data_IF_800831235319
#
_entry.id   IF_800831235319
#
_cell.length_a   1.000
_cell.length_b   1.000
_cell.length_c   1.000
_cell.angle_alpha   90.00
_cell.angle_beta   90.00
_cell.angle_gamma   90.00
#
_symmetry.space_group_name_H-M   'P 1'
#
loop_
_entity.id
_entity.type
_entity.pdbx_description
1 polymer ?
#
# COMPACT_ATOMS: atom_id res chain seq x y z
N UNK A 1 -14.61 -0.82 -3.36
CA UNK A 1 -14.00 0.14 -3.00
C UNK A 1 -13.12 -0.66 -1.97
N UNK A 2 -13.28 -2.17 -1.39
CA UNK A 2 -11.95 -2.30 -0.46
C UNK A 2 -10.91 -2.70 -1.66
N UNK A 3 -10.96 -3.12 -2.61
CA UNK A 3 -9.89 -3.71 -3.82
C UNK A 3 -9.24 -2.43 -4.11
N UNK A 4 -9.30 -1.09 -3.99
CA UNK A 4 -8.63 0.10 -4.32
C UNK A 4 -7.56 0.39 -3.22
N UNK A 5 -8.34 0.36 -2.30
CA UNK A 5 -7.32 0.63 -0.84
C UNK A 5 -6.33 -0.55 -0.47
N UNK A 6 -6.62 -1.57 -0.85
CA UNK A 6 -5.16 -2.47 -1.29
C UNK A 6 -4.57 -2.58 -1.98
N UNK A 7 -4.80 -2.04 -3.37
CA UNK A 7 -4.11 -1.88 -4.08
C UNK A 7 -3.31 -0.17 -3.64
N UNK A 8 -3.78 0.65 -3.14
CA UNK A 8 -3.02 1.70 -2.69
C UNK A 8 -1.83 1.77 -1.62
N UNK A 9 -2.09 0.99 -0.63
CA UNK A 9 -1.26 0.23 0.05
C UNK A 9 0.01 -0.64 -0.33
N UNK A 10 -0.38 -1.39 -1.09
CA UNK A 10 0.64 -1.93 -2.07
C UNK A 10 1.74 -1.15 -2.66
N UNK A 11 1.13 0.18 -3.66
CA UNK A 11 1.78 0.72 -4.37
C UNK A 11 2.89 1.72 -3.20
N UNK A 12 1.79 1.91 -1.95
CA UNK A 12 2.97 3.07 -1.29
C UNK A 12 3.92 2.02 -0.20
N UNK A 13 3.44 0.75 0.25
CA UNK A 13 4.45 -0.01 0.81
C UNK A 13 5.91 0.05 -0.87
N UNK A 14 5.43 -0.70 -1.93
CA UNK A 14 6.92 -0.71 -2.67
C UNK A 14 7.31 0.60 -3.36
N UNK A 15 6.87 2.24 -2.86
CA UNK A 15 7.36 3.25 -2.83
C UNK A 15 8.05 3.45 -2.54
N UNK A 16 7.67 3.16 -0.94
CA UNK A 16 8.40 3.72 0.76
C UNK A 16 9.50 2.98 1.26
N UNK A 17 8.89 0.74 1.18
CA UNK A 17 9.72 0.21 1.64
C UNK A 17 10.52 -0.64 0.66
N UNK A 18 10.32 -0.66 -0.84
CA UNK A 18 10.39 -1.06 -1.66
C UNK A 18 10.11 -2.83 -1.78
N UNK A 19 8.86 -2.91 -1.08
CA UNK A 19 8.83 -4.24 -1.12
C UNK A 19 6.74 -4.34 -1.11
N UNK A 20 6.33 -5.27 -1.21
CA UNK A 20 4.91 -5.03 -1.03
C UNK A 20 4.40 -6.40 -0.23
N UNK A 21 3.17 -6.13 0.67
CA UNK A 21 2.91 -6.74 2.33
C UNK A 21 2.18 -7.38 1.57
N UNK A 22 2.89 -9.26 1.60
CA UNK A 22 2.40 -10.42 1.63
C UNK A 22 0.96 -10.70 2.04
N UNK A 23 0.38 -9.98 2.61
CA UNK A 23 -0.62 -10.35 3.54
C UNK A 23 -2.13 -9.74 2.62
N UNK A 24 -1.64 -8.71 1.74
CA UNK A 24 -2.80 -8.59 0.69
C UNK A 24 -2.49 -8.99 -0.61
N UNK A 25 -3.37 -8.76 -1.43
CA UNK A 25 -3.51 -9.37 -3.06
C UNK A 25 -2.14 -8.69 -3.72
N UNK A 26 -1.44 -9.51 -4.68
CA UNK A 26 -0.28 -9.20 -5.37
C UNK A 26 -1.05 -8.25 -6.33
N UNK A 27 0.10 -7.12 -6.20
CA UNK A 27 0.19 -6.05 -7.67
C UNK A 27 1.23 -7.55 -8.31
N UNK A 28 1.45 -6.91 -9.49
CA UNK A 28 2.37 -7.59 -10.54
C UNK A 28 3.57 -7.85 -9.97
N UNK A 29 4.62 -7.34 -8.72
CA UNK A 29 5.63 -7.12 -8.39
C UNK A 29 5.95 -8.51 -7.51
N UNK A 30 7.33 -8.85 -7.83
CA UNK A 30 8.23 -9.92 -7.19
C UNK A 30 8.03 -10.04 -5.87
N UNK A 31 8.55 -9.14 -5.20
CA UNK A 31 9.51 -8.52 -4.28
C UNK A 31 8.28 -8.32 -2.95
N UNK A 32 8.23 -9.38 -2.15
CA UNK A 32 7.29 -9.21 -0.36
C UNK A 32 8.41 -8.57 0.36
N UNK A 33 7.47 -7.62 1.24
CA UNK A 33 8.69 -7.57 2.71
C UNK A 33 9.07 -9.12 3.57
N UNK A 34 9.52 -8.75 4.09
CA UNK A 34 9.73 -10.08 5.21
C UNK A 34 9.01 -9.52 6.35
N UNK A 35 8.06 -10.41 6.61
CA UNK A 35 6.97 -10.33 8.11
C UNK A 35 8.15 -10.77 9.48
N UNK A 36 9.70 -10.96 9.54
CA UNK A 36 10.11 -11.32 10.06
C UNK A 36 11.20 -10.23 10.46
N UNK A 37 11.09 -9.48 9.09
CA UNK A 37 12.33 -8.39 9.82
C UNK A 37 11.42 -6.75 9.98
N UNK A 38 12.06 -6.48 11.55
CA UNK A 38 11.54 -5.69 12.08
C UNK A 38 11.21 -4.59 11.28
N UNK A 39 12.57 -4.05 10.79
CA UNK A 39 12.61 -2.69 9.87
C UNK A 39 11.25 -2.38 8.91
N UNK A 40 11.12 -4.01 8.32
CA UNK A 40 10.16 -3.86 7.54
C UNK A 40 8.70 -3.99 7.87
N UNK A 41 8.48 -4.88 8.46
CA UNK A 41 7.38 -4.51 9.76
C UNK A 41 6.88 -3.06 10.00
N UNK A 42 8.02 -2.17 10.30
CA UNK A 42 7.46 -0.79 10.79
C UNK A 42 6.92 -0.51 9.72
N UNK A 43 7.81 0.19 8.83
CA UNK A 43 7.89 0.45 6.91
C UNK A 43 6.47 0.19 6.80
N UNK A 44 5.81 -1.36 6.72
CA UNK A 44 4.19 -1.53 6.48
C UNK A 44 3.62 -0.70 7.33
N UNK A 45 3.34 -0.72 8.82
CA UNK A 45 2.66 -0.29 9.85
C UNK A 45 2.84 1.07 9.04
N UNK A 46 3.78 2.22 8.91
CA UNK A 46 4.05 3.37 8.59
C UNK A 46 3.12 3.81 7.59
N UNK A 47 3.45 3.04 6.60
CA UNK A 47 2.63 2.79 5.21
C UNK A 47 0.94 2.88 5.27
N UNK A 48 -0.15 2.36 6.81
CA UNK A 48 -0.56 2.08 6.48
C UNK A 48 -1.12 3.48 7.08
N UNK A 49 -0.40 3.83 8.05
CA UNK A 49 -0.79 5.36 8.56
C UNK A 49 -0.89 6.47 8.05
N UNK A 50 -0.14 6.32 6.97
CA UNK A 50 0.07 7.46 5.89
C UNK A 50 -1.22 7.40 4.99
N UNK A 51 -1.56 6.44 4.84
CA UNK A 51 -3.16 6.46 4.70
C UNK A 51 -4.27 6.46 5.09
N UNK A 52 -3.91 6.48 6.17
CA UNK A 52 -5.33 6.99 7.03
C UNK A 52 -5.09 8.51 7.61
N UNK A 53 -3.76 8.78 7.52
CA UNK A 53 -3.78 10.24 7.64
C UNK A 53 -3.95 11.12 6.52
N UNK A 54 -4.03 10.58 5.05
CA UNK A 54 -4.17 11.42 4.10
C UNK A 54 -6.00 10.63 3.90
N UNK A 55 -6.69 10.81 4.67
CA UNK A 55 -8.25 11.50 4.95
C UNK A 55 -8.49 12.33 4.47
N UNK A 56 -8.68 12.84 3.20
CA UNK A 56 -9.29 14.12 2.93
C UNK A 56 -9.22 14.28 0.96
N UNK A 57 -8.35 13.85 0.58
CA UNK A 57 -8.43 14.63 -0.92
C UNK A 57 -7.53 13.45 -1.80
N UNK A 58 -6.41 12.65 -1.09
CA UNK A 58 -5.56 12.04 -2.20
C UNK A 58 -5.78 10.85 -2.01
N UNK A 59 -6.10 9.33 -1.29
CA UNK A 59 -6.47 8.32 -1.31
C UNK A 59 -7.65 8.14 -2.06
N UNK A 60 -8.59 9.16 -2.04
CA UNK A 60 -9.83 8.80 -2.60
C UNK A 60 -9.93 9.39 -4.10
N UNK A 61 -9.09 10.11 -4.74
CA UNK A 61 -8.66 10.83 -6.04
C UNK A 61 -7.91 9.30 -6.83
N UNK A 62 -7.05 8.93 -6.02
CA UNK A 62 -5.89 7.99 -6.74
C UNK A 62 -6.74 6.52 -7.01
N UNK A 63 -7.72 6.19 -6.30
CA UNK A 63 -8.75 5.21 -6.28
C UNK A 63 -10.14 5.89 -7.12
N UNK A 64 -10.74 7.40 -7.58
CA UNK A 64 -11.35 7.01 -8.51
C UNK A 64 -10.61 7.23 -9.63
N UNK A 65 -9.34 8.21 -9.90
CA UNK A 65 -8.51 8.35 -11.50
C UNK A 65 -8.36 6.84 -11.60
N UNK A 66 -7.96 5.71 -10.75
CA UNK A 66 -8.17 4.01 -11.13
C UNK A 66 -9.23 3.08 -11.70
N UNK A 67 -10.41 4.16 -10.89
CA UNK A 67 -11.77 3.32 -11.17
C UNK A 67 -12.06 4.06 -12.80
N UNK A 68 -11.27 4.89 -13.57
CA UNK A 68 -12.06 5.63 -15.10
C UNK A 68 -11.18 4.55 -15.69
N UNK A 69 -11.65 3.22 -16.31
CA UNK A 69 -10.93 2.70 -17.30
C UNK A 69 -11.85 1.41 -17.58
#
# INVERSE_FOLDING_TARGET
MLACVKRLIQERSLSRCGCTDPTLPKIKTPNNCSLINSSQMCCLDESLTDVSEDESDFGLSVCLRLNKL
#
